data_IF_424730959752
#
_entry.id   IF_424730959752
#
_cell.length_a   1.000
_cell.length_b   1.000
_cell.length_c   1.000
_cell.angle_alpha   90.00
_cell.angle_beta   90.00
_cell.angle_gamma   90.00
#
_symmetry.space_group_name_H-M   'P 1'
#
loop_
_entity.id
_entity.type
_entity.pdbx_description
1 polymer ?
#
# COMPACT_ATOMS: atom_id res chain seq x y z
N UNK A 1 13.92 -2.17 17.47
CA UNK A 1 13.88 -3.06 16.41
C UNK A 1 13.45 -3.79 15.74
N UNK A 2 13.33 -4.92 17.04
CA UNK A 2 13.27 -6.46 16.69
C UNK A 2 11.67 -6.77 16.92
N UNK A 3 10.73 -5.55 17.14
CA UNK A 3 9.49 -5.46 17.13
C UNK A 3 8.70 -5.64 15.87
N UNK A 4 9.57 -4.28 15.09
CA UNK A 4 8.67 -3.91 13.95
C UNK A 4 9.12 -4.91 12.97
N UNK A 5 10.22 -5.23 12.75
CA UNK A 5 10.75 -6.23 12.29
C UNK A 5 10.19 -7.75 12.18
N UNK A 6 9.62 -7.97 13.40
CA UNK A 6 9.33 -9.45 13.76
C UNK A 6 7.70 -9.27 12.94
N UNK A 7 6.97 -8.08 13.18
CA UNK A 7 5.78 -7.72 11.90
C UNK A 7 5.73 -7.93 10.83
N UNK A 8 6.57 -7.26 10.22
CA UNK A 8 7.38 -6.83 8.98
C UNK A 8 7.28 -8.44 8.22
N UNK A 9 8.38 -9.80 8.87
CA UNK A 9 8.46 -10.84 8.62
C UNK A 9 7.48 -11.84 9.01
N UNK A 10 5.94 -11.46 9.44
CA UNK A 10 5.53 -12.19 9.37
C UNK A 10 3.98 -12.06 8.32
N UNK A 11 4.70 -11.33 7.13
CA UNK A 11 4.00 -11.16 5.74
C UNK A 11 3.19 -12.13 5.34
N UNK A 12 4.30 -13.31 5.34
CA UNK A 12 4.16 -14.68 5.00
C UNK A 12 2.96 -15.42 5.58
N UNK A 13 2.88 -15.05 7.07
CA UNK A 13 1.90 -15.98 7.67
C UNK A 13 0.25 -15.48 7.06
N UNK A 14 0.62 -13.98 7.26
CA UNK A 14 -0.52 -13.37 6.85
C UNK A 14 -1.23 -13.61 5.61
N UNK A 15 -0.60 -13.69 4.55
CA UNK A 15 -0.75 -14.31 3.50
C UNK A 15 -1.55 -15.44 3.06
N UNK A 16 -0.96 -16.51 3.86
CA UNK A 16 -1.27 -17.43 4.15
C UNK A 16 -2.30 -17.46 4.97
N UNK A 17 -2.44 -17.02 5.88
CA UNK A 17 -4.33 -16.59 6.34
C UNK A 17 -4.92 -16.13 5.61
N UNK A 18 -4.70 -15.26 4.60
CA UNK A 18 -5.83 -15.19 3.68
C UNK A 18 -6.01 -15.91 2.61
N UNK A 19 -4.93 -17.19 2.16
CA UNK A 19 -5.62 -18.22 1.56
C UNK A 19 -7.18 -19.18 1.96
N UNK A 20 -6.49 -19.68 3.34
CA UNK A 20 -7.38 -20.22 4.06
C UNK A 20 -8.95 -19.90 4.45
N UNK A 21 -9.16 -18.40 4.47
CA UNK A 21 -10.53 -17.70 4.61
C UNK A 21 -11.26 -17.76 3.60
N UNK A 22 -12.51 -18.13 3.90
CA UNK A 22 -13.67 -18.00 2.82
C UNK A 22 -14.14 -16.91 2.33
N UNK A 23 -14.14 -16.44 1.29
CA UNK A 23 -14.56 -15.41 1.09
C UNK A 23 -16.18 -15.03 1.27
N UNK A 24 -17.00 -13.89 1.47
CA UNK A 24 -18.24 -13.88 1.72
C UNK A 24 -19.26 -13.78 0.61
N UNK A 25 -20.34 -14.32 1.26
CA UNK A 25 -21.69 -13.90 -0.24
C UNK A 25 -21.70 -12.69 -0.31
N UNK A 26 -22.06 -11.77 -1.42
CA UNK A 26 -21.84 -10.88 -1.12
C UNK A 26 -23.13 -10.48 -2.15
N UNK A 27 -22.65 -10.94 -3.59
CA UNK A 27 -23.60 -10.79 -4.88
C UNK A 27 -22.08 -10.21 -6.61
N UNK A 28 -22.88 -9.72 -7.22
CA UNK A 28 -21.91 -9.51 -8.15
C UNK A 28 -21.73 -7.65 -8.24
N UNK A 29 -21.14 -7.85 -8.01
CA UNK A 29 -20.21 -5.82 -8.47
C UNK A 29 -19.30 -5.88 -9.68
N UNK A 30 -19.60 -4.79 -10.71
CA UNK A 30 -18.38 -4.49 -11.25
C UNK A 30 -17.63 -3.05 -11.13
N UNK A 31 -18.11 -2.49 -10.28
CA UNK A 31 -17.66 -1.37 -9.92
C UNK A 31 -17.66 -1.74 -7.99
N UNK A 32 -16.22 -0.87 -7.55
CA UNK A 32 -16.13 -0.68 -6.12
C UNK A 32 -15.79 0.14 -5.72
N UNK A 33 -16.23 0.46 -4.31
CA UNK A 33 -15.54 2.02 -4.07
C UNK A 33 -14.76 1.18 -2.69
N UNK A 34 -13.83 1.11 -2.34
CA UNK A 34 -12.61 1.10 -0.89
C UNK A 34 -12.82 2.23 -0.59
N UNK A 35 -12.55 2.23 0.82
CA UNK A 35 -12.41 3.27 1.67
C UNK A 35 -11.57 2.74 2.85
N UNK A 36 -10.83 3.92 2.95
CA UNK A 36 -9.30 3.82 4.20
C UNK A 36 -8.22 4.85 4.09
N UNK A 37 -7.78 4.61 5.36
CA UNK A 37 -6.77 5.76 5.36
C UNK A 37 -5.15 4.87 5.51
N UNK A 38 -4.42 5.44 5.47
CA UNK A 38 -2.74 4.84 5.71
C UNK A 38 -2.65 3.20 5.53
N UNK A 39 -2.36 2.33 6.08
CA UNK A 39 -2.20 1.12 5.70
C UNK A 39 -3.54 0.43 5.12
N UNK A 40 -5.07 0.70 5.59
CA UNK A 40 -5.88 0.32 4.92
C UNK A 40 -6.52 0.63 3.82
N UNK A 41 -5.57 2.04 3.43
CA UNK A 41 -6.19 2.46 1.92
C UNK A 41 -4.82 2.18 1.48
N UNK A 42 -4.07 1.49 1.51
CA UNK A 42 -3.25 1.14 0.68
C UNK A 42 -3.43 0.33 -0.20
N UNK A 43 -4.37 -1.05 0.79
CA UNK A 43 -4.71 -2.41 0.58
C UNK A 43 -5.77 -1.96 -0.82
N UNK A 44 -6.62 -1.36 -0.56
CA UNK A 44 -7.49 -0.74 -1.50
C UNK A 44 -6.93 -0.14 -2.97
N UNK A 45 -5.83 0.37 -2.93
CA UNK A 45 -4.94 0.54 -4.05
C UNK A 45 -4.25 -0.42 -4.35
N UNK A 46 -3.57 -1.58 -3.96
CA UNK A 46 -3.38 -2.50 -4.21
C UNK A 46 -4.14 -3.25 -5.17
N UNK A 47 -5.67 -3.65 -4.16
CA UNK A 47 -6.93 -4.25 -4.44
C UNK A 47 -7.53 -3.63 -6.38
N UNK A 48 -7.05 -2.64 -6.43
CA UNK A 48 -7.53 -1.80 -7.42
C UNK A 48 -6.70 -2.31 -8.87
N UNK A 49 -5.06 -2.54 -8.77
CA UNK A 49 -4.29 -2.74 -9.54
C UNK A 49 -4.30 -4.13 -9.70
N UNK A 50 -4.64 -5.21 -8.74
CA UNK A 50 -5.18 -6.92 -9.00
C UNK A 50 -6.44 -6.57 -10.21
N UNK A 51 -7.21 -5.81 -9.86
CA UNK A 51 -8.42 -5.94 -10.14
C UNK A 51 -8.74 -5.61 -11.41
N UNK A 52 -7.95 -4.31 -12.33
CA UNK A 52 -8.22 -4.01 -13.61
C UNK A 52 -8.02 -5.24 -14.66
N UNK A 53 -7.21 -6.17 -14.44
CA UNK A 53 -7.56 -7.45 -15.50
C UNK A 53 -8.81 -8.37 -15.85
N UNK A 54 -9.44 -7.88 -14.32
CA UNK A 54 -10.49 -8.45 -14.49
C UNK A 54 -11.67 -7.86 -15.16
N UNK A 55 -11.42 -6.89 -15.46
CA UNK A 55 -12.34 -5.61 -16.04
C UNK A 55 -13.62 -4.91 -14.94
N UNK A 56 -12.65 -5.21 -13.36
CA UNK A 56 -13.72 -4.63 -12.26
C UNK A 56 -12.59 -3.17 -11.63
N UNK A 57 -13.43 -2.20 -11.91
CA UNK A 57 -13.11 -0.68 -11.40
C UNK A 57 -13.05 -0.69 -10.02
N UNK A 58 -11.93 -0.83 -9.32
CA UNK A 58 -11.92 -0.53 -7.94
C UNK A 58 -11.52 1.19 -7.70
N UNK A 59 -11.86 1.85 -7.26
CA UNK A 59 -11.55 3.03 -7.35
C UNK A 59 -11.44 3.76 -4.87
N UNK A 60 -10.77 4.18 -4.77
CA UNK A 60 -10.40 4.12 -3.26
C UNK A 60 -10.36 5.82 -2.94
N UNK A 61 -11.01 5.45 -1.77
CA UNK A 61 -11.26 6.89 -1.07
C UNK A 61 -10.30 6.82 0.49
N UNK A 62 -9.61 8.00 0.14
CA UNK A 62 -8.92 8.86 1.20
C UNK A 62 -8.91 9.71 2.28
N UNK A 63 -10.73 9.78 2.86
CA UNK A 63 -10.62 11.34 3.16
C UNK A 63 -12.17 10.94 3.66
N UNK A 64 -12.89 11.83 4.05
CA UNK A 64 -14.35 12.32 5.06
C UNK A 64 -15.26 11.71 3.84
N UNK A 65 -16.40 11.99 3.70
CA UNK A 65 -17.91 11.90 3.27
C UNK A 65 -18.10 13.24 3.03
N UNK A 66 -19.33 14.01 2.37
CA UNK A 66 -20.19 12.68 1.78
C UNK A 66 -20.08 11.44 0.33
N UNK A 67 -20.94 10.74 0.21
CA UNK A 67 -20.31 10.01 -0.76
C UNK A 67 -20.46 10.93 -2.11
N UNK A 68 -19.65 10.48 -3.24
CA UNK A 68 -19.87 11.53 -4.37
C UNK A 68 -20.71 11.27 -5.13
N UNK A 69 -21.64 11.70 -6.46
CA UNK A 69 -22.81 11.79 -6.75
C UNK A 69 -22.52 10.95 -7.70
N UNK A 70 -21.72 10.49 -8.32
CA UNK A 70 -21.58 9.36 -8.83
C UNK A 70 -21.45 8.13 -8.98
N UNK A 71 -21.37 7.99 -7.29
CA UNK A 71 -21.35 6.93 -6.55
C UNK A 71 -22.63 6.60 -6.19
N UNK A 72 -23.73 7.62 -6.03
CA UNK A 72 -25.06 7.12 -5.49
C UNK A 72 -25.94 6.96 -7.16
N UNK A 73 -25.20 7.20 -8.30
CA UNK A 73 -25.62 6.88 -8.99
C UNK A 73 -25.75 5.17 -9.93
N UNK A 74 -24.46 4.90 -9.44
CA UNK A 74 -23.18 3.54 -10.25
C UNK A 74 -23.66 2.86 -8.60
N UNK A 75 -24.02 2.84 -7.51
CA UNK A 75 -23.92 2.10 -6.81
C UNK A 75 -23.27 1.39 -6.71
N UNK A 76 -21.52 1.14 -6.38
CA UNK A 76 -20.75 0.71 -6.68
C UNK A 76 -21.12 -0.32 -4.86
N UNK A 77 -20.47 -1.54 -4.64
CA UNK A 77 -20.12 -1.87 -3.36
C UNK A 77 -18.93 -1.04 -2.72
N UNK A 78 -19.60 -0.68 -1.52
CA UNK A 78 -18.26 -0.13 -1.05
C UNK A 78 -17.84 -0.97 0.65
N UNK A 79 -16.40 -0.94 0.30
CA UNK A 79 -15.76 -1.93 1.15
C UNK A 79 -14.82 -1.51 2.19
N UNK A 80 -15.42 -0.86 3.09
CA UNK A 80 -15.21 0.10 4.58
C UNK A 80 -13.68 -0.93 4.76
N UNK A 81 -12.65 0.01 4.86
CA UNK A 81 -11.51 -0.66 5.93
C UNK A 81 -10.78 -0.11 6.41
N UNK A 82 -10.76 -0.52 8.00
CA UNK A 82 -9.95 0.00 8.99
C UNK A 82 -9.74 -0.90 10.45
N UNK A 83 -8.24 -1.13 10.06
CA UNK A 83 -7.26 -2.27 10.67
C UNK A 83 -8.28 -1.83 12.90
N UNK A 84 -8.23 -0.89 13.19
CA UNK A 84 -8.63 -0.59 14.40
C UNK A 84 -9.87 -0.43 14.74
N UNK A 85 -10.96 -0.47 13.36
CA UNK A 85 -12.83 0.02 13.09
C UNK A 85 -12.77 1.24 13.74
N UNK A 86 -11.41 2.17 14.14
CA UNK A 86 -11.96 3.54 15.02
C UNK A 86 -11.15 4.98 14.01
N UNK A 87 -10.78 4.81 13.07
CA UNK A 87 -10.29 5.61 11.67
C UNK A 87 -11.96 6.54 11.35
N UNK A 88 -11.83 7.72 11.67
CA UNK A 88 -12.47 8.65 12.01
C UNK A 88 -13.45 8.68 10.46
N UNK A 89 -12.38 9.06 9.36
CA UNK A 89 -12.41 9.35 7.91
C UNK A 89 -13.12 8.14 7.44
N UNK A 90 -12.86 6.79 7.54
CA UNK A 90 -13.39 5.58 6.81
C UNK A 90 -15.23 5.70 7.91
N UNK A 91 -15.04 5.83 9.26
CA UNK A 91 -16.42 5.67 9.97
C UNK A 91 -17.13 6.79 9.30
N UNK A 92 -16.91 8.02 9.10
CA UNK A 92 -17.89 9.02 8.68
C UNK A 92 -18.27 8.55 7.00
N UNK A 93 -17.30 8.15 5.92
CA UNK A 93 -17.61 8.01 4.83
C UNK A 93 -18.93 6.67 4.58
N UNK A 94 -18.25 6.04 5.68
CA UNK A 94 -19.04 4.81 6.15
C UNK A 94 -20.91 4.73 6.34
N UNK A 95 -20.95 6.05 7.47
CA UNK A 95 -22.38 6.42 7.75
C UNK A 95 -22.48 7.32 6.61
N UNK A 96 -22.23 7.73 5.98
CA UNK A 96 -22.81 8.44 4.29
C UNK A 96 -23.13 7.44 3.59
N UNK A 97 -22.48 6.80 3.19
CA UNK A 97 -22.76 5.31 2.55
C UNK A 97 -23.76 4.64 2.52
N UNK A 98 -23.98 4.37 3.98
CA UNK A 98 -25.20 3.84 4.72
C UNK A 98 -26.68 4.43 4.20
N UNK A 99 -26.50 5.94 4.74
CA UNK A 99 -27.91 6.77 4.13
C UNK A 99 -27.77 7.03 3.00
N UNK A 100 -27.02 7.22 2.49
CA UNK A 100 -27.23 7.07 0.63
C UNK A 100 -27.47 5.69 0.33
N UNK A 101 -27.85 4.62 1.19
CA UNK A 101 -28.41 2.98 0.64
C UNK A 101 -27.12 2.69 -0.52
N UNK A 102 -26.15 2.94 0.13
CA UNK A 102 -25.21 1.77 -1.01
C UNK A 102 -25.02 0.64 -0.14
N UNK A 103 -25.00 -0.97 -0.97
CA UNK A 103 -23.94 -1.76 -0.08
C UNK A 103 -22.97 -1.77 0.08
N UNK A 104 -22.28 -2.23 1.17
CA UNK A 104 -21.23 -2.26 2.54
C UNK A 104 -20.89 -3.83 2.65
N UNK A 105 -19.46 -3.27 2.66
CA UNK A 105 -18.78 -4.70 3.28
C UNK A 105 -17.38 -4.24 3.77
N UNK A 106 -17.35 -4.96 5.40
CA UNK A 106 -16.54 -4.28 6.34
C UNK A 106 -15.40 -4.84 6.26
N UNK A 107 -13.98 -4.62 6.63
CA UNK A 107 -12.83 -5.08 6.84
C UNK A 107 -12.46 -4.50 8.03
N UNK A 108 -11.93 -5.32 9.54
CA UNK A 108 -11.34 -4.97 10.65
C UNK A 108 -11.40 -5.61 11.40
N UNK A 109 -10.25 -5.30 12.56
CA UNK A 109 -10.41 -6.10 13.98
C UNK A 109 -11.52 -5.98 14.37
N UNK A 110 -12.22 -5.07 14.75
CA UNK A 110 -13.17 -4.47 15.71
C UNK A 110 -13.54 -3.26 15.48
N UNK A 111 -13.64 -2.46 16.56
CA UNK A 111 -14.13 -1.53 17.13
C UNK A 111 -15.44 -0.73 16.34
N UNK A 112 -15.75 0.61 16.02
CA UNK A 112 -16.81 1.50 15.89
C UNK A 112 -17.76 0.81 14.63
N UNK A 113 -16.41 0.29 13.64
CA UNK A 113 -16.83 0.07 12.39
C UNK A 113 -17.40 -1.47 12.45
N UNK A 114 -16.54 -2.32 13.11
CA UNK A 114 -17.03 -3.98 13.39
C UNK A 114 -18.62 -4.16 13.98
N UNK A 115 -18.97 -2.95 15.01
CA UNK A 115 -20.22 -2.99 15.46
C UNK A 115 -21.20 -2.40 14.55
N UNK A 116 -20.74 -1.49 13.76
CA UNK A 116 -22.01 -1.04 12.59
C UNK A 116 -22.25 -1.74 12.01
N UNK A 117 -21.05 -2.71 11.36
CA UNK A 117 -21.35 -4.17 10.25
C UNK A 117 -22.30 -5.20 11.06
N UNK A 118 -22.15 -4.95 12.41
CA UNK A 118 -22.83 -6.46 13.38
C UNK A 118 -24.48 -5.81 13.29
N UNK A 119 -24.63 -4.72 13.69
CA UNK A 119 -26.33 -3.82 13.39
C UNK A 119 -26.71 -3.84 12.29
N UNK A 120 -26.20 -3.34 11.28
CA UNK A 120 -26.74 -3.38 9.90
C UNK A 120 -26.71 -4.78 8.66
N UNK A 121 -26.01 -5.74 9.49
CA UNK A 121 -25.79 -6.89 9.05
C UNK A 121 -25.40 -7.11 7.75
N UNK A 122 -24.03 -6.44 7.88
CA UNK A 122 -23.18 -6.21 6.46
C UNK A 122 -22.04 -7.57 6.82
N UNK A 123 -21.86 -7.45 5.35
CA UNK A 123 -20.82 -9.02 4.88
C UNK A 123 -19.28 -8.16 5.43
N UNK A 124 -18.79 -9.06 6.82
CA UNK A 124 -17.26 -8.58 7.32
C UNK A 124 -16.70 -9.55 7.14
N UNK A 125 -15.12 -9.45 7.34
CA UNK A 125 -14.18 -10.09 7.50
C UNK A 125 -13.35 -9.57 8.59
N UNK A 126 -13.73 -10.57 9.42
CA UNK A 126 -12.86 -10.29 10.74
C UNK A 126 -10.89 -10.23 10.48
N UNK A 127 -10.30 -9.16 11.13
CA UNK A 127 -8.71 -9.86 10.80
C UNK A 127 -8.24 -9.67 11.94
N UNK A 128 -7.24 -10.46 11.81
CA UNK A 128 -6.34 -10.68 12.95
C UNK A 128 -5.92 -9.27 13.74
N UNK A 129 -5.59 -8.75 15.19
CA UNK A 129 -5.28 -7.80 15.95
C UNK A 129 -3.65 -8.14 16.48
N UNK A 130 -3.25 -7.01 16.71
CA UNK A 130 -1.94 -7.22 17.38
C UNK A 130 -0.80 -6.41 16.96
N UNK A 131 -0.95 -5.87 15.34
CA UNK A 131 0.16 -5.55 14.70
C UNK A 131 -0.16 -3.96 14.58
N UNK A 132 0.81 -3.21 14.16
CA UNK A 132 0.83 -1.91 13.67
C UNK A 132 -0.01 -1.90 11.90
N UNK A 133 -0.93 -1.06 11.99
CA UNK A 133 -1.78 -1.26 11.03
C UNK A 133 -1.32 -1.33 9.08
N UNK A 134 0.44 -0.78 9.38
CA UNK A 134 1.01 -0.88 8.31
C UNK A 134 1.55 -1.78 7.81
N UNK A 135 2.13 -2.37 9.13
CA UNK A 135 2.28 -3.90 9.27
C UNK A 135 1.48 -5.28 8.73
N UNK A 136 0.34 -4.96 8.74
CA UNK A 136 -0.92 -6.12 8.64
C UNK A 136 -1.10 -5.95 7.28
N UNK A 137 -0.93 -5.33 6.22
CA UNK A 137 -0.51 -5.34 5.05
C UNK A 137 -1.67 -7.26 3.98
N UNK A 138 -1.20 -7.78 4.83
CA UNK A 138 -1.20 -9.60 4.36
C UNK A 138 -2.88 -9.53 4.88
N UNK A 139 -3.22 -9.42 6.25
CA UNK A 139 -4.45 -9.40 6.62
C UNK A 139 -5.50 -8.30 5.64
N UNK A 140 -5.11 -7.25 5.82
CA UNK A 140 -6.26 -6.44 5.02
C UNK A 140 -6.51 -6.50 4.21
N UNK A 141 -5.08 -6.54 2.57
CA UNK A 141 -5.23 -6.51 1.70
C UNK A 141 -5.82 -8.55 0.77
N UNK A 142 -5.66 -9.07 2.13
CA UNK A 142 -5.98 -10.88 1.99
C UNK A 142 -7.66 -10.90 1.76
N UNK A 143 -8.50 -10.05 3.41
CA UNK A 143 -9.20 -9.92 3.51
C UNK A 143 -10.31 -9.23 2.36
N UNK A 144 -9.38 -7.67 1.90
CA UNK A 144 -9.82 -6.99 0.60
C UNK A 144 -10.10 -7.70 -0.67
N UNK A 145 -9.42 -8.50 -0.79
CA UNK A 145 -9.75 -9.55 -2.07
C UNK A 145 -10.70 -10.90 -1.85
N UNK A 146 -10.72 -11.22 -0.69
CA UNK A 146 -11.70 -11.87 -0.42
C UNK A 146 -13.39 -11.34 -0.19
N UNK A 147 -13.56 -10.16 -0.11
CA UNK A 147 -14.43 -9.26 -0.24
C UNK A 147 -14.48 -9.45 -1.54
N UNK A 148 -13.92 -8.75 -2.77
CA UNK A 148 -13.83 -8.82 -3.79
C UNK A 148 -14.04 -10.21 -4.88
N UNK A 149 -13.49 -11.33 -4.44
CA UNK A 149 -14.04 -12.91 -4.59
C UNK A 149 -15.29 -12.98 -4.51
N UNK A 150 -15.81 -12.45 -2.99
CA UNK A 150 -17.32 -13.10 -2.39
C UNK A 150 -18.38 -12.04 -3.75
N UNK A 151 -17.79 -10.50 -4.38
CA UNK A 151 -18.66 -9.68 -5.10
C UNK A 151 -18.66 -10.44 -6.32
N UNK A 152 -17.85 -11.36 -7.01
CA UNK A 152 -17.71 -11.86 -8.07
C UNK A 152 -17.03 -10.66 -8.93
N UNK A 153 -16.03 -9.74 -8.45
CA UNK A 153 -15.28 -8.74 -8.96
C UNK A 153 -13.68 -9.23 -9.52
N UNK A 154 -13.25 -10.31 -8.76
CA UNK A 154 -11.75 -10.81 -8.95
C UNK A 154 -12.29 -12.15 -8.96
N UNK A 155 -11.64 -13.51 -9.90
CA UNK A 155 -10.98 -14.67 -9.54
C UNK A 155 -10.81 -15.21 -8.46
N UNK A 156 -10.57 -16.49 -8.01
CA UNK A 156 -10.13 -17.06 -6.92
C UNK A 156 -8.29 -16.67 -6.90
N UNK A 157 -7.93 -16.19 -5.74
CA UNK A 157 -6.77 -16.03 -5.94
C UNK A 157 -6.01 -16.48 -4.68
N UNK A 158 -6.73 -17.77 -4.49
CA UNK A 158 -6.14 -18.69 -3.10
C UNK A 158 -4.10 -19.07 -3.52
N UNK A 159 -4.18 -19.70 -5.32
CA UNK A 159 -2.50 -19.65 -5.57
C UNK A 159 -2.06 -18.36 -5.40
N UNK A 160 -2.10 -17.16 -5.59
CA UNK A 160 -1.33 -15.86 -5.67
C UNK A 160 -1.13 -15.90 -4.22
N UNK A 161 -1.96 -16.08 -3.20
CA UNK A 161 -1.53 -15.94 -1.97
C UNK A 161 -0.46 -17.11 -1.39
N UNK A 162 -0.91 -18.13 -1.83
CA UNK A 162 0.19 -19.32 -1.45
C UNK A 162 1.60 -18.73 -2.39
N UNK A 163 1.47 -18.64 -3.50
CA UNK A 163 2.98 -18.27 -4.14
C UNK A 163 3.60 -16.67 -3.69
N UNK A 164 2.63 -15.47 -3.28
CA UNK A 164 3.07 -14.47 -2.31
C UNK A 164 3.39 -14.50 -1.09
N UNK A 165 3.17 -15.35 -0.52
CA UNK A 165 3.34 -15.99 1.03
C UNK A 165 4.82 -16.74 1.37
N UNK A 166 5.24 -17.73 0.12
CA UNK A 166 6.54 -18.41 0.48
C UNK A 166 7.24 -17.71 0.00
N UNK A 167 7.10 -16.13 -1.08
CA UNK A 167 8.17 -15.21 -1.59
C UNK A 167 8.23 -14.64 -0.54
N UNK A 168 7.18 -13.93 0.33
CA UNK A 168 7.40 -13.28 1.26
C UNK A 168 8.19 -13.77 2.50
N UNK A 169 8.38 -15.37 2.82
CA UNK A 169 8.94 -15.94 3.75
C UNK A 169 10.23 -15.81 3.31
N UNK A 170 10.56 -16.47 2.12
CA UNK A 170 11.77 -16.77 1.51
C UNK A 170 12.68 -15.10 1.46
N UNK A 171 12.08 -14.14 0.82
CA UNK A 171 12.22 -12.72 0.47
C UNK A 171 13.02 -11.43 2.57
N UNK A 172 11.90 -12.51 3.27
CA UNK A 172 12.67 -11.60 4.33
C UNK A 172 13.51 -12.54 5.74
N UNK A 173 14.08 -13.75 5.21
CA UNK A 173 15.50 -14.17 5.44
C UNK A 173 16.24 -13.47 5.47
N UNK A 174 17.16 -13.35 6.65
CA UNK A 174 18.75 -12.48 6.35
C UNK A 174 19.32 -13.30 5.63
N UNK A 175 20.02 -12.63 4.49
CA UNK A 175 21.11 -12.62 3.95
C UNK A 175 20.46 -13.42 2.21
N UNK A 176 19.46 -13.30 2.31
CA UNK A 176 18.43 -13.64 0.83
C UNK A 176 18.76 -12.69 0.19
N UNK A 177 19.00 -13.10 -1.58
CA UNK A 177 18.95 -12.01 -2.25
C UNK A 177 18.29 -9.88 -2.51
N UNK A 178 17.05 -10.62 -1.61
CA UNK A 178 16.20 -9.62 -1.47
C UNK A 178 16.85 -8.28 0.30
N UNK A 179 17.30 -8.83 0.78
CA UNK A 179 17.54 -8.58 2.09
C UNK A 179 18.83 -7.76 1.54
N UNK A 180 19.90 -8.30 1.02
CA UNK A 180 21.10 -7.85 0.70
C UNK A 180 21.19 -6.82 -0.60
N UNK A 181 19.92 -7.09 -1.35
CA UNK A 181 19.78 -5.90 -2.20
C UNK A 181 19.36 -4.27 -1.67
N UNK A 182 18.11 -5.30 -0.41
CA UNK A 182 17.66 -3.92 0.50
C UNK A 182 18.89 -2.77 1.18
N UNK A 183 19.82 -3.99 1.86
CA UNK A 183 20.96 -3.15 2.20
C UNK A 183 21.86 -2.61 1.60
N UNK A 184 21.89 -2.65 0.28
CA UNK A 184 22.83 -1.51 -0.71
C UNK A 184 22.12 -0.70 -0.85
N UNK A 185 20.63 -0.64 -1.15
CA UNK A 185 19.45 0.59 -1.31
C UNK A 185 19.67 1.36 -0.19
N UNK A 186 19.45 0.69 0.88
CA UNK A 186 19.21 1.80 2.01
C UNK A 186 20.60 2.43 3.00
N UNK A 187 21.62 1.69 2.04
CA UNK A 187 23.18 2.18 2.47
C UNK A 187 23.14 3.40 1.23
N UNK A 188 23.02 3.29 0.36
CA UNK A 188 22.75 4.53 -0.81
C UNK A 188 22.09 5.59 -0.54
N UNK A 189 20.65 5.37 0.34
CA UNK A 189 20.09 6.35 0.23
C UNK A 189 20.33 6.92 1.95
N UNK A 190 21.06 6.66 2.60
CA UNK A 190 21.70 7.05 3.88
C UNK A 190 21.97 8.15 4.32
N UNK A 191 21.07 9.23 4.40
CA UNK A 191 21.44 10.65 5.01
C UNK A 191 20.84 11.47 3.47
N UNK A 192 20.18 10.49 2.98
CA UNK A 192 19.74 10.81 1.83
C UNK A 192 17.69 10.96 1.88
N UNK A 193 16.96 11.99 0.94
CA UNK A 193 15.87 12.49 0.70
C UNK A 193 15.34 11.22 -0.10
N UNK A 194 15.07 10.12 0.05
CA UNK A 194 14.41 9.11 -1.21
C UNK A 194 13.37 10.03 -2.20
N UNK A 195 13.35 9.61 -3.12
CA UNK A 195 12.55 10.25 -4.64
C UNK A 195 12.12 8.47 -4.87
N UNK A 196 11.16 7.89 -4.94
CA UNK A 196 10.59 6.62 -5.38
C UNK A 196 9.35 6.80 -6.81
N UNK A 197 9.93 6.14 -7.97
CA UNK A 197 9.44 6.46 -9.39
C UNK A 197 8.54 4.87 -9.41
N UNK A 198 7.71 5.06 -9.91
CA UNK A 198 7.26 3.74 -10.21
C UNK A 198 6.56 3.57 -12.00
N UNK A 199 6.58 2.55 -12.59
CA UNK A 199 6.58 2.67 -13.96
C UNK A 199 5.39 2.35 -14.53
N UNK A 200 4.18 1.45 -13.63
CA UNK A 200 3.08 0.82 -14.17
C UNK A 200 2.24 0.83 -12.99
N UNK A 201 0.44 0.39 -13.13
CA UNK A 201 -0.14 -0.01 -11.75
C UNK A 201 0.56 -0.82 -10.96
N UNK A 202 1.33 -1.58 -10.99
CA UNK A 202 1.92 -2.58 -9.82
C UNK A 202 2.85 -1.85 -9.33
N UNK A 203 4.12 -1.11 -9.91
CA UNK A 203 4.87 -0.55 -9.32
C UNK A 203 5.16 0.80 -8.74
N UNK A 204 3.63 1.24 -9.60
CA UNK A 204 3.14 3.02 -8.47
C UNK A 204 2.34 2.90 -7.55
N UNK A 205 1.68 2.08 -7.22
CA UNK A 205 1.29 1.57 -5.97
C UNK A 205 2.04 0.73 -4.80
N UNK A 206 2.89 0.25 -5.06
CA UNK A 206 4.32 0.17 -4.64
C UNK A 206 5.24 1.17 -3.93
N UNK A 207 5.18 2.15 -4.91
CA UNK A 207 6.03 3.23 -4.49
C UNK A 207 5.42 4.05 -3.76
N UNK A 208 4.16 4.26 -3.65
CA UNK A 208 3.51 5.29 -2.74
C UNK A 208 3.45 4.46 -1.28
N UNK A 209 3.75 3.23 -1.44
CA UNK A 209 3.81 2.63 0.03
C UNK A 209 5.63 2.81 -0.33
N UNK A 210 6.31 2.65 -0.44
CA UNK A 210 7.70 2.78 0.20
C UNK A 210 8.15 3.99 0.58
N UNK A 211 7.10 5.25 -0.32
CA UNK A 211 7.26 6.71 1.09
C UNK A 211 6.60 6.33 1.56
N UNK A 212 5.40 5.88 2.55
CA UNK A 212 4.76 5.71 3.55
C UNK A 212 5.45 4.99 4.57
N UNK A 213 6.27 3.73 3.90
CA UNK A 213 6.80 3.31 5.12
C UNK A 213 7.92 3.94 5.18
N UNK A 214 9.14 4.58 4.48
CA UNK A 214 9.75 4.94 5.16
C UNK A 214 9.85 6.20 5.83
N UNK A 215 8.57 7.36 5.48
CA UNK A 215 8.12 8.09 6.39
C UNK A 215 7.68 7.79 8.04
N UNK A 216 6.95 6.86 7.96
CA UNK A 216 6.60 6.09 9.50
C UNK A 216 8.15 5.33 9.83
N UNK A 217 8.48 4.36 9.43
CA UNK A 217 9.58 3.56 9.85
C UNK A 217 11.14 4.45 10.79
N UNK A 218 11.49 4.93 9.11
CA UNK A 218 12.59 6.00 9.02
C UNK A 218 12.28 6.88 9.28
N UNK A 219 11.37 7.91 9.79
CA UNK A 219 11.16 9.54 10.09
C UNK A 219 11.93 10.05 8.96
N UNK A 220 12.15 9.63 7.84
CA UNK A 220 12.75 10.46 6.55
C UNK A 220 11.36 11.05 6.14
N UNK A 221 11.84 12.30 5.43
CA UNK A 221 10.90 12.56 4.42
C UNK A 221 11.39 12.00 3.08
N UNK A 222 10.48 11.78 2.30
CA UNK A 222 9.88 10.85 0.89
C UNK A 222 9.04 11.34 0.31
N UNK A 223 9.59 11.39 -1.33
CA UNK A 223 8.41 11.53 -2.05
C UNK A 223 8.02 10.34 -3.28
N UNK A 224 7.05 10.28 -3.76
CA UNK A 224 6.80 9.45 -4.72
C UNK A 224 6.31 10.26 -6.00
N UNK A 225 6.08 9.66 -7.43
CA UNK A 225 5.54 9.62 -8.31
C UNK A 225 5.63 8.40 -9.64
N UNK A 226 4.72 8.38 -10.61
CA UNK A 226 4.72 7.58 -11.51
C UNK A 226 4.89 8.17 -13.07
N UNK A 227 5.56 7.34 -13.67
CA UNK A 227 5.36 6.75 -15.41
C UNK A 227 4.06 6.58 -15.80
N UNK A 228 3.61 6.75 -16.53
CA UNK A 228 4.86 8.07 -17.47
C UNK A 228 4.55 9.66 -17.00
N UNK A 229 3.47 10.05 -16.47
CA UNK A 229 3.34 11.53 -15.78
C UNK A 229 4.35 12.08 -15.45
N UNK A 230 5.33 11.66 -14.88
CA UNK A 230 6.40 12.35 -14.47
C UNK A 230 7.00 12.76 -15.16
N UNK A 231 7.47 12.14 -16.76
CA UNK A 231 8.02 12.69 -17.59
C UNK A 231 7.18 13.94 -18.36
N UNK A 232 6.55 14.68 -17.97
CA UNK A 232 5.45 15.92 -18.50
C UNK A 232 5.88 16.92 -17.86
N UNK A 233 6.56 16.56 -16.66
CA UNK A 233 6.41 17.87 -15.56
C UNK A 233 7.84 17.52 -14.24
N UNK A 234 7.55 16.43 -13.70
CA UNK A 234 8.53 16.49 -13.02
C UNK A 234 10.36 16.38 -13.46
N UNK A 235 10.46 15.71 -14.43
CA UNK A 235 11.99 15.47 -15.29
C UNK A 235 12.80 16.50 -15.49
N UNK A 236 11.96 17.88 -15.16
CA UNK A 236 12.67 19.47 -15.89
C UNK A 236 12.92 20.28 -14.46
N UNK A 237 12.56 19.15 -13.33
CA UNK A 237 12.86 19.80 -12.01
C UNK A 237 14.37 19.08 -11.72
N UNK A 238 14.93 18.16 -12.47
CA UNK A 238 16.38 17.66 -12.41
C UNK A 238 17.19 18.81 -13.06
N UNK A 239 16.89 20.04 -13.47
CA UNK A 239 17.64 20.81 -14.20
C UNK A 239 18.37 21.61 -13.38
N UNK A 240 18.15 22.32 -12.43
CA UNK A 240 18.37 22.90 -11.23
C UNK A 240 18.87 22.54 -9.86
N UNK A 241 19.12 23.54 -8.76
CA UNK A 241 19.47 23.40 -7.39
C UNK A 241 20.27 22.06 -7.60
N UNK A 242 21.92 21.87 -8.23
CA UNK A 242 22.66 21.01 -7.48
C UNK A 242 23.26 20.47 -6.39
N UNK A 243 23.50 21.45 -5.75
CA UNK A 243 23.41 21.30 -4.29
C UNK A 243 22.54 21.04 -3.60
N UNK A 244 21.09 20.50 -4.03
CA UNK A 244 20.14 20.30 -3.29
C UNK A 244 20.16 18.35 -4.09
N UNK A 245 20.12 18.75 -5.15
CA UNK A 245 20.05 17.34 -5.97
C UNK A 245 20.77 16.03 -5.82
N UNK A 246 22.37 16.67 -6.08
CA UNK A 246 23.81 15.97 -5.94
C UNK A 246 24.09 15.42 -4.37
N UNK A 247 23.22 16.86 -3.58
CA UNK A 247 23.87 15.67 -1.85
C UNK A 247 22.91 15.40 -1.39
N UNK A 248 21.51 15.36 -1.68
CA UNK A 248 20.48 15.36 -0.53
C UNK A 248 19.44 14.12 -0.94
N UNK A 249 19.47 13.79 -2.23
CA UNK A 249 18.62 13.13 -2.76
C UNK A 249 19.04 11.74 -3.97
N UNK A 250 18.01 10.75 -3.44
CA UNK A 250 18.43 9.48 -3.86
C UNK A 250 17.32 8.91 -4.77
N UNK A 251 17.28 8.31 -5.95
CA UNK A 251 16.07 8.21 -6.82
C UNK A 251 16.42 6.04 -6.60
N UNK A 252 14.89 5.83 -6.58
CA UNK A 252 14.86 4.23 -6.74
C UNK A 252 13.51 4.08 -8.13
N UNK A 253 13.88 3.33 -8.71
CA UNK A 253 12.66 3.06 -9.90
C UNK A 253 12.37 1.31 -9.79
N UNK A 254 10.93 1.71 -9.38
CA UNK A 254 10.39 0.50 -9.26
C UNK A 254 9.68 0.23 -10.68
N UNK A 255 9.74 -1.08 -11.05
CA UNK A 255 9.36 -1.69 -12.31
C UNK A 255 8.61 -2.79 -12.48
N UNK A 256 7.55 -3.27 -12.94
CA UNK A 256 7.14 -4.62 -13.18
C UNK A 256 7.19 -4.88 -14.75
N UNK A 257 7.18 -6.76 -14.81
CA UNK A 257 7.19 -7.29 -16.13
C UNK A 257 6.34 -6.43 -17.05
N UNK A 258 4.91 -6.33 -16.72
CA UNK A 258 3.72 -6.26 -17.71
C UNK A 258 3.79 -5.11 -18.08
N UNK A 259 4.78 -4.07 -17.24
CA UNK A 259 4.68 -2.74 -17.59
C UNK A 259 4.46 -2.33 -19.50
N UNK A 260 3.77 -2.01 -19.68
CA UNK A 260 4.14 -1.13 -21.23
C UNK A 260 5.04 -0.81 -21.63
N UNK A 261 5.73 -1.48 -22.70
CA UNK A 261 6.78 -1.06 -23.63
C UNK A 261 7.49 0.00 -23.37
N UNK A 262 6.61 1.23 -24.14
CA UNK A 262 6.90 2.38 -24.06
C UNK A 262 7.04 3.02 -22.49
N UNK A 263 6.88 2.45 -21.39
CA UNK A 263 6.81 3.24 -19.98
C UNK A 263 8.58 1.96 -19.32
N UNK A 264 8.32 1.01 -19.98
CA UNK A 264 9.87 0.08 -19.84
C UNK A 264 11.04 0.93 -20.32
N UNK A 265 10.66 1.73 -21.33
CA UNK A 265 12.01 2.50 -22.31
C UNK A 265 11.76 3.76 -21.57
N UNK A 266 10.69 4.69 -21.46
CA UNK A 266 10.77 6.16 -20.35
C UNK A 266 11.29 5.87 -18.97
N UNK A 267 11.39 3.90 -18.73
CA UNK A 267 12.19 3.92 -17.02
C UNK A 267 13.28 4.12 -17.25
N UNK A 268 14.41 3.40 -18.51
CA UNK A 268 15.22 3.62 -19.03
C UNK A 268 16.11 5.16 -19.24
N UNK A 269 15.61 5.88 -20.35
CA UNK A 269 15.30 7.48 -19.97
C UNK A 269 15.48 8.18 -19.14
N UNK A 270 14.59 7.84 -18.22
CA UNK A 270 14.36 8.83 -16.86
C UNK A 270 15.18 8.52 -15.96
N UNK A 271 15.64 7.33 -15.99
CA UNK A 271 17.06 6.88 -15.15
C UNK A 271 18.08 7.44 -15.60
N UNK A 272 18.68 7.49 -16.45
CA UNK A 272 19.67 7.87 -17.41
C UNK A 272 19.75 9.56 -17.27
N UNK A 273 18.87 10.11 -17.51
CA UNK A 273 18.44 11.92 -17.57
C UNK A 273 18.64 11.92 -15.85
N UNK A 274 17.86 11.07 -14.83
CA UNK A 274 18.57 11.76 -13.43
C UNK A 274 19.99 11.39 -12.67
N UNK A 275 20.38 10.20 -13.08
CA UNK A 275 21.30 9.87 -12.90
C UNK A 275 22.96 11.09 -13.27
N UNK A 276 22.76 11.85 -13.87
CA UNK A 276 23.43 13.20 -13.99
C UNK A 276 22.89 13.90 -12.86
N UNK A 277 21.89 14.13 -12.54
CA UNK A 277 21.51 15.24 -11.20
C UNK A 277 21.42 14.35 -9.73
N UNK A 278 21.58 13.10 -9.85
CA UNK A 278 21.71 13.08 -8.35
C UNK A 278 22.53 11.80 -7.95
N UNK A 279 23.54 11.69 -6.79
CA UNK A 279 24.38 11.17 -6.80
C UNK A 279 24.08 9.22 -7.03
N UNK A 280 22.79 8.75 -6.92
CA UNK A 280 22.49 7.47 -7.01
C UNK A 280 21.19 7.32 -7.79
N UNK A 281 20.92 6.36 -8.44
CA UNK A 281 19.55 5.60 -8.83
C UNK A 281 19.55 4.45 -8.80
N UNK A 282 18.71 4.08 -8.26
CA UNK A 282 18.46 2.18 -8.08
C UNK A 282 17.49 1.46 -8.88
N UNK A 283 17.32 0.46 -8.66
CA UNK A 283 16.41 0.06 -9.84
C UNK A 283 16.05 -1.35 -8.88
N UNK A 284 14.55 -1.56 -8.78
CA UNK A 284 14.01 -2.48 -8.24
C UNK A 284 12.76 -3.44 -9.07
N UNK A 285 13.20 -4.03 -10.09
CA UNK A 285 11.72 -5.24 -10.76
C UNK A 285 11.28 -6.20 -9.59
N UNK A 286 9.86 -5.71 -10.26
CA UNK A 286 9.04 -6.88 -9.73
C UNK A 286 9.55 -8.57 -10.52
N UNK A 287 9.05 -9.61 -8.99
CA UNK A 287 9.02 -10.95 -9.35
C UNK A 287 8.01 -11.82 -8.86
N UNK A 288 7.73 -13.07 -9.84
CA UNK A 288 6.30 -13.87 -8.93
C UNK A 288 5.81 -13.83 -10.36
N UNK A 289 4.48 -14.81 -10.31
CA UNK A 289 3.91 -15.19 -11.26
C UNK A 289 2.40 -14.26 -11.27
N UNK A 290 1.82 -14.63 -10.51
CA UNK A 290 0.56 -13.83 -10.44
C UNK A 290 0.80 -12.12 -9.99
N UNK A 291 0.06 -11.15 -9.82
CA UNK A 291 -0.25 -9.46 -9.86
C UNK A 291 0.51 -9.51 -8.39
N UNK A 292 -0.30 -10.18 -7.65
CA UNK A 292 -0.56 -10.55 -6.36
C UNK A 292 0.89 -10.54 -5.85
N UNK A 293 1.71 -11.58 -5.83
CA UNK A 293 3.05 -11.71 -5.49
C UNK A 293 4.22 -11.10 -6.27
N UNK A 294 3.84 -9.99 -7.42
CA UNK A 294 4.76 -9.44 -7.49
C UNK A 294 4.38 -7.82 -7.76
N UNK A 295 3.52 -7.41 -6.52
CA UNK A 295 3.22 -6.30 -5.59
C UNK A 295 3.83 -6.71 -4.40
N UNK A 296 3.92 -8.15 -3.84
CA UNK A 296 4.58 -8.49 -2.47
C UNK A 296 6.01 -8.41 -3.02
N UNK A 297 6.25 -8.59 -3.52
CA UNK A 297 8.42 -8.98 -3.99
C UNK A 297 8.60 -7.30 -4.17
N UNK A 298 8.11 -6.69 -4.85
CA UNK A 298 8.60 -4.79 -4.72
C UNK A 298 7.81 -4.86 -2.97
N UNK A 299 7.67 -4.59 -2.48
CA UNK A 299 6.58 -4.67 -1.05
C UNK A 299 7.68 -4.73 0.10
N UNK A 300 7.92 -6.09 0.19
CA UNK A 300 9.31 -6.87 1.23
C UNK A 300 10.55 -6.14 0.75
N UNK A 301 10.68 -5.70 -0.25
CA UNK A 301 12.36 -4.85 -0.50
C UNK A 301 12.12 -3.54 0.17
N UNK A 302 10.75 -2.92 -0.13
CA UNK A 302 10.64 -1.53 0.72
C UNK A 302 10.66 -1.33 2.14
N UNK A 303 9.54 -2.35 2.59
CA UNK A 303 9.98 -2.66 4.30
C UNK A 303 10.82 -2.72 4.28
N UNK A 304 11.56 -3.55 4.01
CA UNK A 304 13.22 -3.89 4.29
C UNK A 304 13.81 -2.69 4.52
N UNK A 305 14.32 -2.12 3.33
CA UNK A 305 14.84 -0.51 2.99
C UNK A 305 14.39 0.31 4.09
N UNK A 306 12.88 0.49 4.49
CA UNK A 306 12.49 1.59 5.25
C UNK A 306 12.88 1.52 6.74
N UNK A 307 12.86 -0.13 7.62
CA UNK A 307 13.57 -0.37 8.46
C UNK A 307 14.94 -0.22 8.71
N UNK A 308 15.94 -0.71 7.96
CA UNK A 308 17.36 -0.39 7.42
C UNK A 308 17.84 0.87 7.30
N UNK A 309 17.10 1.85 7.06
CA UNK A 309 17.17 3.41 7.11
C UNK A 309 17.00 3.62 8.38
N UNK A 310 15.72 3.19 8.93
CA UNK A 310 15.41 3.56 10.29
C UNK A 310 16.78 3.38 11.23
N UNK A 311 16.99 2.01 10.99
CA UNK A 311 18.40 1.48 11.92
C UNK A 311 19.51 2.82 11.85
N UNK A 312 19.99 2.86 10.48
CA UNK A 312 21.05 3.96 10.51
C UNK A 312 20.73 5.17 10.94
N UNK A 313 19.31 5.73 11.08
CA UNK A 313 18.91 6.94 11.65
C UNK A 313 19.26 7.02 12.99
N UNK A 314 19.48 5.50 13.70
CA UNK A 314 18.97 5.34 15.27
C UNK A 314 17.88 5.59 15.53
N UNK A 315 16.52 5.41 14.72
CA UNK A 315 15.71 5.64 15.37
C UNK A 315 14.82 4.66 15.34
N UNK A 316 13.87 5.11 16.55
CA UNK A 316 12.86 3.39 16.55
C UNK A 316 11.91 3.20 15.54
N UNK A 317 11.36 2.52 14.99
CA UNK A 317 10.78 2.47 13.64
C UNK A 317 8.71 2.09 14.25
N UNK A 318 8.45 1.53 15.37
CA UNK A 318 7.37 1.30 15.72
C UNK A 318 6.59 2.48 16.15
N UNK A 319 7.02 3.55 17.02
CA UNK A 319 6.36 4.23 17.84
C UNK A 319 6.14 5.57 16.50
N UNK A 320 4.57 6.54 16.11
CA UNK A 320 4.34 7.04 15.09
C UNK A 320 3.86 8.69 16.09
N UNK A 321 4.68 8.98 16.90
CA UNK A 321 4.05 9.73 17.93
C UNK A 321 3.25 11.73 17.55
N UNK A 322 3.98 11.65 16.45
CA UNK A 322 3.25 12.85 15.74
C UNK A 322 1.97 12.30 14.90
N UNK A 323 1.47 11.48 14.59
CA UNK A 323 0.41 10.90 13.95
C UNK A 323 -0.40 10.62 15.11
N UNK A 324 -0.48 10.52 15.94
CA UNK A 324 -1.14 10.03 17.94
C UNK A 324 -1.21 11.37 18.11
N UNK A 325 -0.47 12.38 18.35
CA UNK A 325 -0.36 13.81 18.86
C UNK A 325 -1.48 13.80 18.03
N UNK A 326 -1.11 14.35 16.52
CA UNK A 326 -2.55 14.52 15.51
C UNK A 326 -3.50 14.10 15.95
N UNK A 327 -4.04 12.90 16.50
CA UNK A 327 -5.25 12.51 16.92
C UNK A 327 -5.64 12.83 17.77
N UNK A 328 -4.80 13.20 18.96
CA UNK A 328 -5.21 13.76 19.91
C UNK A 328 -5.93 15.55 20.44
N UNK A 329 -4.98 16.44 18.92
CA UNK A 329 -5.19 17.49 19.02
C UNK A 329 -6.88 17.67 18.17
N UNK A 330 -6.97 17.05 17.20
CA UNK A 330 -8.20 16.26 16.40
C UNK A 330 -9.73 16.25 17.56
N UNK A 331 -9.47 15.44 18.07
CA UNK A 331 -10.24 14.74 19.11
C UNK A 331 -10.52 15.68 20.35
N UNK A 332 -10.13 17.04 20.40
CA UNK A 332 -10.36 17.96 21.76
C UNK A 332 -10.97 19.08 20.79
N UNK A 333 -11.44 19.07 19.44
CA UNK A 333 -11.96 20.24 18.89
C UNK A 333 -13.36 19.74 19.04
N UNK A 334 -13.94 18.31 18.77
CA UNK A 334 -14.95 18.02 19.15
C UNK A 334 -16.08 17.96 20.10
N UNK A 335 -15.52 18.31 21.49
CA UNK A 335 -15.61 18.77 22.26
C UNK A 335 -15.84 20.05 23.13
#
# INVERSE_FOLDING_TARGET
>A
MSDMLTQIKDLGSQLNWASEIHAPSIGTYSEVLCVGMGGSGISGDYAAAIAEPFGTRVSVNKGYGPVPPWAIRVRPLVVAVSYSGNTEETIDFTISARDSGLPVAVVTTGGRLGSMAEEEKWPKVDVPSGLQPRAALGYLLGAVLRVLEGAHAVNDQRLAFVEAAELAGRALEEGSDTWEKAEGIAEALSGRIPIIYGGGPISGVVAQRWKTQINENAKVPAWWSTLPELDHNEITGWETMPEVTKDLLGVVVLTDRDDHDRVASRVDFTRDLTSDAVPWVGEVASSGTFPLTRLVSLTVTGDLVSLLLAQQAGVNPTPVNTIEKLKKLLAKEDG
#
